data_IF_047099429396
#
_entry.id   IF_047099429396
#
_cell.length_a   1.000
_cell.length_b   1.000
_cell.length_c   1.000
_cell.angle_alpha   90.00
_cell.angle_beta   90.00
_cell.angle_gamma   90.00
#
_symmetry.space_group_name_H-M   'P 1'
#
loop_
_entity.id
_entity.type
_entity.pdbx_description
1 polymer ?
#
# COMPACT_ATOMS: atom_id res chain seq x y z
N UNK A 1 -8.25 -1.03 -17.11
CA UNK A 1 -7.77 -0.42 -16.40
C UNK A 1 -7.13 -1.48 -15.02
N UNK A 2 -6.86 -0.99 -13.57
CA UNK A 2 -6.30 -2.06 -13.00
C UNK A 2 -6.94 -1.57 -11.49
N UNK A 3 -7.00 -0.11 -11.25
CA UNK A 3 -7.80 0.62 -10.11
C UNK A 3 -9.39 1.18 -10.82
N UNK A 4 -9.85 1.09 -10.11
CA UNK A 4 -11.44 1.55 -10.38
C UNK A 4 -12.13 2.65 -9.09
N UNK A 5 -11.75 3.35 -8.53
CA UNK A 5 -12.43 4.70 -8.14
C UNK A 5 -12.30 4.04 -6.62
N UNK A 6 -11.16 2.97 -6.12
CA UNK A 6 -11.04 3.12 -4.60
C UNK A 6 -10.82 3.90 -4.17
N UNK A 7 -10.58 4.26 -2.17
CA UNK A 7 -9.46 4.71 -1.62
C UNK A 7 -8.57 4.15 -1.04
N UNK A 8 -7.88 4.96 -0.33
CA UNK A 8 -6.42 4.83 0.04
C UNK A 8 -6.15 5.34 1.23
N UNK A 9 -5.40 4.59 2.76
CA UNK A 9 -5.30 5.11 3.93
C UNK A 9 -3.70 5.45 3.92
N UNK A 10 -2.86 5.94 4.59
CA UNK A 10 -1.76 6.16 4.50
C UNK A 10 -1.22 7.37 5.97
N UNK A 11 -0.26 6.73 6.46
CA UNK A 11 0.18 7.55 7.71
C UNK A 11 1.43 8.34 6.77
N UNK A 12 2.04 8.92 8.15
CA UNK A 12 3.08 9.59 7.51
C UNK A 12 4.04 9.12 7.57
N UNK A 13 4.85 8.55 6.08
CA UNK A 13 6.24 7.91 6.57
C UNK A 13 5.61 6.32 5.47
N UNK A 14 4.22 6.19 5.59
CA UNK A 14 4.02 5.05 4.81
C UNK A 14 3.87 4.53 3.29
N UNK A 15 4.04 3.73 2.75
CA UNK A 15 3.36 3.88 1.13
C UNK A 15 2.14 2.95 0.38
N UNK A 16 2.03 3.18 -0.51
CA UNK A 16 1.22 2.37 -1.11
C UNK A 16 1.59 1.66 -2.19
N UNK A 17 1.53 0.26 -2.63
CA UNK A 17 2.12 -0.44 -3.80
C UNK A 17 0.83 -0.09 -5.16
N UNK A 18 0.98 0.08 -5.95
CA UNK A 18 0.01 0.22 -7.35
C UNK A 18 0.61 -0.84 -7.87
N UNK A 19 0.20 -1.80 -8.74
CA UNK A 19 0.40 -2.51 -9.78
C UNK A 19 1.38 -1.78 -10.86
N UNK A 20 2.31 -2.75 -11.72
CA UNK A 20 3.45 -2.46 -12.49
C UNK A 20 4.09 -1.54 -11.53
N UNK A 21 5.15 -1.76 -10.74
CA UNK A 21 6.37 -1.40 -9.48
C UNK A 21 5.72 0.19 -9.25
N UNK A 22 4.64 0.58 -9.66
CA UNK A 22 4.28 2.05 -8.96
C UNK A 22 4.16 2.03 -7.55
N UNK A 23 4.96 2.88 -6.40
CA UNK A 23 4.47 3.11 -5.55
C UNK A 23 4.12 4.93 -5.14
N UNK A 24 3.38 5.23 -4.16
CA UNK A 24 2.82 6.32 -4.03
C UNK A 24 3.19 6.50 -2.05
N UNK A 25 4.22 7.79 -2.06
CA UNK A 25 4.72 7.49 -0.51
C UNK A 25 4.37 8.54 0.22
N UNK A 26 4.31 8.93 1.57
CA UNK A 26 3.81 10.30 2.35
C UNK A 26 5.15 10.37 3.09
N UNK A 27 5.55 11.45 2.84
CA UNK A 27 7.39 12.67 3.13
C UNK A 27 6.75 13.12 4.20
N UNK A 28 5.72 13.78 4.46
CA UNK A 28 5.21 14.79 5.47
C UNK A 28 3.95 14.86 5.40
N UNK A 29 3.23 15.57 6.54
CA UNK A 29 2.15 15.78 6.67
C UNK A 29 2.18 17.38 6.80
N UNK A 30 1.44 18.89 6.94
CA UNK A 30 1.22 20.10 7.39
C UNK A 30 -0.22 19.88 8.01
N UNK A 31 -0.70 19.54 9.27
CA UNK A 31 -1.76 19.79 9.51
C UNK A 31 -2.12 21.18 9.80
N UNK A 32 -2.20 22.11 10.05
CA UNK A 32 -2.51 23.23 9.68
C UNK A 32 -2.74 23.79 8.82
N UNK A 33 -2.02 23.49 7.10
CA UNK A 33 -2.30 24.22 6.16
C UNK A 33 -3.39 23.09 5.59
N UNK A 34 -3.78 21.63 6.02
CA UNK A 34 -4.20 20.65 5.71
C UNK A 34 -3.43 19.41 4.43
N UNK A 35 -2.15 19.92 3.91
CA UNK A 35 -1.35 19.24 3.41
C UNK A 35 -0.97 18.07 3.33
N UNK A 36 -0.51 17.20 2.16
CA UNK A 36 0.33 16.07 2.39
C UNK A 36 1.52 16.48 1.02
N UNK A 37 2.87 16.01 1.59
CA UNK A 37 3.59 16.19 0.48
C UNK A 37 3.83 14.45 0.32
N UNK A 38 3.47 14.48 -1.13
CA UNK A 38 3.47 12.65 -1.52
C UNK A 38 4.60 12.90 -2.32
N UNK A 39 5.38 11.48 -2.96
CA UNK A 39 6.19 11.16 -3.60
C UNK A 39 5.92 9.76 -4.39
N UNK A 40 5.66 10.32 -5.90
CA UNK A 40 5.17 8.42 -6.72
C UNK A 40 6.69 8.22 -7.41
N UNK A 41 6.82 7.24 -6.96
CA UNK A 41 7.89 6.27 -7.42
C UNK A 41 7.94 4.79 -8.26
N UNK A 42 8.83 4.27 -9.15
CA UNK A 42 8.79 3.09 -9.76
C UNK A 42 9.70 2.67 -9.44
N UNK A 43 10.05 1.49 -9.23
CA UNK A 43 10.83 0.61 -8.66
C UNK A 43 12.18 1.40 -7.82
N UNK A 44 11.92 2.15 -6.91
CA UNK A 44 12.31 3.42 -5.86
C UNK A 44 13.29 4.08 -7.06
N UNK A 45 12.77 4.65 -7.87
CA UNK A 45 13.19 6.00 -8.64
C UNK A 45 12.21 6.29 -8.37
N UNK A 46 12.15 8.20 -7.84
CA UNK A 46 11.70 9.08 -7.94
C UNK A 46 11.00 9.66 -9.38
N UNK A 47 9.72 9.46 -9.44
CA UNK A 47 8.60 10.00 -11.11
C UNK A 47 8.71 11.42 -10.62
N UNK A 48 7.59 11.25 -9.70
CA UNK A 48 7.11 13.11 -9.57
C UNK A 48 6.87 13.06 -7.65
N UNK A 49 6.75 14.80 -7.46
CA UNK A 49 6.05 14.79 -6.25
C UNK A 49 5.24 15.87 -6.43
N UNK A 50 4.76 16.13 -5.13
CA UNK A 50 3.56 17.43 -5.26
C UNK A 50 3.34 17.80 -3.46
N UNK A 51 2.60 19.07 -3.27
CA UNK A 51 2.24 19.07 -2.13
C UNK A 51 0.74 19.11 -2.51
N UNK A 52 -0.30 18.60 -1.82
CA UNK A 52 -1.78 18.29 -2.19
C UNK A 52 -2.23 18.94 -1.09
N UNK A 53 -3.56 19.93 -0.90
CA UNK A 53 -4.65 20.14 -0.21
C UNK A 53 -5.67 19.38 -0.35
N UNK A 54 -6.44 19.58 0.54
CA UNK A 54 -7.81 18.65 0.25
C UNK A 54 -8.60 18.95 -0.82
N UNK A 55 -9.06 18.42 -1.73
CA UNK A 55 -9.76 17.95 -3.06
C UNK A 55 -8.51 18.20 -4.12
N UNK A 56 -7.72 18.48 -3.98
CA UNK A 56 -6.43 18.54 -5.41
C UNK A 56 -6.36 16.95 -5.43
N UNK A 57 -6.14 16.80 -6.94
CA UNK A 57 -5.96 15.89 -8.04
C UNK A 57 -4.03 15.50 -8.11
N UNK A 58 -3.67 14.41 -8.12
CA UNK A 58 -2.52 13.75 -8.45
C UNK A 58 -2.41 13.52 -9.80
N UNK A 59 -2.58 13.67 -10.78
CA UNK A 59 -2.26 12.91 -12.07
C UNK A 59 -0.72 12.77 -12.30
N UNK A 60 -0.17 11.53 -12.78
CA UNK A 60 0.83 10.93 -13.45
C UNK A 60 0.32 10.42 -14.52
N UNK A 61 1.01 10.88 -15.99
CA UNK A 61 0.72 10.63 -17.58
C UNK A 61 2.22 10.73 -18.02
N UNK A 62 1.85 9.17 -18.85
CA UNK A 62 3.37 8.67 -19.89
C UNK A 62 2.81 9.40 -21.38
N UNK A 63 2.49 8.36 -22.16
CA UNK A 63 1.83 8.55 -23.15
C UNK A 63 0.42 8.29 -22.92
N UNK A 64 -0.46 8.12 -22.24
CA UNK A 64 -1.95 7.95 -21.08
C UNK A 64 -1.61 8.59 -19.94
N UNK A 65 -2.91 8.65 -19.26
CA UNK A 65 -2.83 8.84 -17.50
C UNK A 65 -2.80 7.15 -17.36
N UNK A 66 -1.17 7.39 -16.44
CA UNK A 66 -1.15 6.12 -15.48
C UNK A 66 -2.00 6.18 -13.89
N UNK A 67 -1.47 7.24 -13.39
CA UNK A 67 -2.52 7.06 -12.39
C UNK A 67 -2.99 8.72 -12.30
N UNK A 68 -4.29 8.52 -11.25
CA UNK A 68 -5.16 9.59 -10.96
C UNK A 68 -5.72 9.52 -9.52
N UNK A 69 -5.15 10.39 -8.52
CA UNK A 69 -5.74 10.09 -7.21
C UNK A 69 -6.08 11.73 -6.62
N UNK A 70 -6.84 11.85 -5.67
CA UNK A 70 -7.47 12.95 -5.15
C UNK A 70 -7.55 12.49 -3.67
N UNK A 71 -6.79 13.53 -3.36
CA UNK A 71 -6.45 14.21 -1.85
C UNK A 71 -7.69 14.28 -1.21
N UNK A 72 -8.24 13.25 -0.31
CA UNK A 72 -9.82 12.95 0.37
C UNK A 72 -9.52 14.04 1.74
N UNK A 73 -9.09 13.49 2.91
CA UNK A 73 -9.31 14.42 4.02
C UNK A 73 -7.64 13.99 4.74
N UNK A 74 -7.24 14.36 5.98
CA UNK A 74 -6.29 14.47 7.20
C UNK A 74 -7.23 14.89 8.00
N UNK A 75 -6.85 13.24 8.58
CA UNK A 75 -7.30 13.02 10.07
C UNK A 75 -6.22 13.04 11.18
N UNK A 76 -6.44 13.57 11.62
CA UNK A 76 -5.31 14.12 13.09
C UNK A 76 -5.62 13.34 14.63
N UNK A 77 -4.45 12.72 15.04
CA UNK A 77 -4.83 11.90 16.40
C UNK A 77 -3.85 11.88 17.15
N UNK A 78 -3.89 11.63 18.38
CA UNK A 78 -2.56 11.96 19.30
C UNK A 78 -1.69 10.86 19.07
N UNK A 79 -2.33 9.57 18.24
CA UNK A 79 -0.76 8.94 17.39
C UNK A 79 -0.57 9.43 16.22
N UNK A 80 -1.37 10.30 15.76
CA UNK A 80 -0.56 10.49 14.29
C UNK A 80 -1.52 11.06 13.65
N UNK A 81 -0.79 11.54 12.29
CA UNK A 81 -1.73 11.59 11.18
C UNK A 81 -2.27 9.93 9.97
N UNK A 82 -3.80 10.51 9.76
CA UNK A 82 -4.05 9.32 8.75
C UNK A 82 -4.50 10.21 7.44
N UNK A 83 -4.24 10.21 6.32
CA UNK A 83 -4.58 10.99 4.88
C UNK A 83 -5.09 9.62 4.43
N UNK A 84 -6.27 10.26 3.68
CA UNK A 84 -7.19 9.71 2.83
C UNK A 84 -7.03 9.92 1.09
N UNK A 85 -7.35 9.36 -0.01
CA UNK A 85 -6.88 9.54 -1.11
C UNK A 85 -8.27 8.56 -1.91
N UNK A 86 -9.16 9.62 -2.52
CA UNK A 86 -10.06 9.05 -2.82
C UNK A 86 -10.72 10.12 -3.64
N UNK A 87 -11.36 9.64 -5.06
CA UNK A 87 -11.39 8.37 -5.83
C UNK A 87 -9.71 8.11 -6.31
N UNK A 88 -9.18 6.95 -6.22
CA UNK A 88 -7.91 6.30 -6.65
C UNK A 88 -8.13 5.63 -8.05
N UNK A 89 -7.75 6.03 -9.24
CA UNK A 89 -7.60 5.21 -10.14
C UNK A 89 -6.26 5.14 -10.54
N UNK A 90 -5.80 3.88 -11.48
CA UNK A 90 -4.90 2.99 -12.12
C UNK A 90 -5.23 2.45 -13.20
N UNK A 91 -4.33 3.39 -14.33
CA UNK A 91 -4.38 2.40 -16.02
C UNK A 91 -3.02 2.02 -15.67
N UNK A 92 -3.37 0.51 -17.34
CA UNK A 92 -2.09 -0.10 -17.37
C UNK A 92 -1.29 0.95 -18.32
N UNK A 93 0.11 0.62 -17.61
CA UNK A 93 1.06 0.79 -18.32
C UNK A 93 1.61 0.18 -19.20
N UNK A 94 1.89 0.54 -20.84
CA UNK A 94 2.10 -0.09 -21.86
C UNK A 94 3.17 -0.82 -21.71
N UNK A 95 4.23 -0.42 -21.48
CA UNK A 95 5.50 -0.27 -21.37
C UNK A 95 5.78 -1.63 -20.35
N UNK A 96 5.00 -2.00 -19.50
CA UNK A 96 5.18 -3.26 -18.53
C UNK A 96 4.19 -4.10 -19.05
N UNK A 97 4.58 -5.67 -18.51
CA UNK A 97 3.54 -6.36 -18.83
C UNK A 97 2.03 -6.60 -17.98
N UNK A 98 1.01 -7.03 -18.25
CA UNK A 98 -0.34 -7.48 -18.14
C UNK A 98 0.13 -7.82 -16.33
N UNK A 99 -0.27 -7.03 -15.95
CA UNK A 99 -0.51 -7.78 -13.81
C UNK A 99 -1.14 -9.11 -14.28
N UNK A 100 -0.81 -10.24 -13.55
CA UNK A 100 -1.46 -11.28 -13.28
C UNK A 100 -2.67 -11.04 -12.05
N UNK A 101 -3.86 -10.96 -12.75
CA UNK A 101 -4.73 -10.64 -11.71
C UNK A 101 -5.56 -12.68 -11.68
N UNK A 102 -5.50 -13.18 -10.03
CA UNK A 102 -6.03 -14.08 -10.07
C UNK A 102 -7.54 -14.21 -10.27
N UNK A 103 -8.13 -14.44 -10.98
CA UNK A 103 -9.47 -14.18 -11.77
C UNK A 103 -10.08 -15.48 -11.79
N UNK A 104 -9.59 -16.53 -11.51
CA UNK A 104 -9.63 -17.92 -11.98
C UNK A 104 -10.65 -18.61 -10.30
N UNK A 105 -11.58 -17.79 -9.65
CA UNK A 105 -12.70 -18.50 -8.71
C UNK A 105 -14.05 -18.91 -9.55
N UNK A 106 -14.01 -19.18 -10.27
CA UNK A 106 -15.26 -19.56 -10.53
C UNK A 106 -15.64 -21.47 -11.66
N UNK A 107 -16.63 -21.91 -11.00
CA UNK A 107 -16.68 -23.23 -11.61
C UNK A 107 -15.70 -24.50 -11.46
N UNK A 108 -15.53 -25.21 -10.15
CA UNK A 108 -15.71 -26.29 -9.76
C UNK A 108 -16.83 -27.45 -9.50
N UNK A 109 -17.54 -27.73 -10.86
CA UNK A 109 -18.85 -28.67 -10.84
C UNK A 109 -18.53 -28.95 -9.57
N UNK A 110 -19.22 -29.89 -8.20
CA UNK A 110 -19.46 -30.40 -7.75
C UNK A 110 -19.76 -31.98 -7.79
N UNK A 111 -18.65 -32.43 -7.96
CA UNK A 111 -19.14 -34.19 -7.80
C UNK A 111 -18.13 -34.48 -6.36
N UNK A 112 -19.34 -35.12 -5.47
CA UNK A 112 -18.97 -35.99 -4.76
C UNK A 112 -18.58 -37.05 -4.40
N UNK A 113 -17.54 -37.54 -4.35
CA UNK A 113 -17.48 -38.72 -3.96
C UNK A 113 -16.50 -38.65 -2.06
N UNK A 114 -17.01 -39.56 -1.22
CA UNK A 114 -16.23 -39.40 -0.09
C UNK A 114 -15.53 -40.77 0.21
N UNK A 115 -14.24 -40.43 0.97
CA UNK A 115 -13.77 -40.94 2.14
C UNK A 115 -12.67 -40.82 2.58
N UNK A 116 -11.68 -39.75 3.77
CA UNK A 116 -11.39 -39.49 4.82
C UNK A 116 -10.10 -40.25 5.34
N UNK A 117 -9.49 -39.88 6.42
CA UNK A 117 -9.96 -38.55 6.63
C UNK A 117 -7.93 -38.38 7.35
N UNK A 118 -7.77 -36.79 6.93
CA UNK A 118 -6.07 -36.23 7.01
C UNK A 118 -6.32 -35.11 7.85
N UNK A 119 -6.34 -34.77 9.34
CA UNK A 119 -5.82 -34.16 9.90
C UNK A 119 -5.48 -32.65 9.55
N UNK A 120 -5.83 -31.48 9.19
CA UNK A 120 -4.71 -29.97 9.46
C UNK A 120 -6.27 -29.03 9.13
N UNK A 121 -6.53 -28.48 10.48
CA UNK A 121 -7.54 -27.18 10.35
C UNK A 121 -6.01 -25.83 10.26
N UNK A 122 -6.37 -25.31 9.02
CA UNK A 122 -5.98 -24.45 8.49
C UNK A 122 -7.35 -23.06 8.99
N UNK A 123 -7.11 -22.63 9.49
CA UNK A 123 -8.08 -21.25 9.85
C UNK A 123 -7.52 -20.08 8.75
N UNK A 124 -8.77 -19.82 7.83
CA UNK A 124 -8.28 -18.70 6.92
C UNK A 124 -7.84 -17.40 7.79
N UNK A 125 -6.89 -17.17 7.49
CA UNK A 125 -6.86 -15.20 7.15
C UNK A 125 -6.02 -14.67 5.63
N UNK A 126 -7.09 -13.77 5.19
CA UNK A 126 -6.93 -13.35 4.54
C UNK A 126 -6.29 -12.06 5.23
N UNK A 127 -5.09 -11.48 4.45
CA UNK A 127 -4.68 -10.65 4.76
C UNK A 127 -3.08 -10.74 5.54
N UNK A 128 -1.70 -10.06 5.10
CA UNK A 128 -0.67 -10.29 5.61
C UNK A 128 0.38 -11.71 5.42
N UNK A 129 1.05 -11.73 4.64
CA UNK A 129 2.08 -12.47 4.77
C UNK A 129 3.22 -11.95 5.50
N UNK A 130 3.48 -12.18 6.64
CA UNK A 130 4.63 -11.87 7.18
C UNK A 130 5.70 -12.81 6.75
N UNK A 131 7.27 -12.39 6.16
CA UNK A 131 8.05 -13.47 6.29
C UNK A 131 8.98 -12.33 7.17
N UNK A 132 8.64 -13.38 8.59
CA UNK A 132 9.33 -13.49 9.56
C UNK A 132 11.16 -13.47 8.71
N UNK A 133 11.87 -12.44 9.09
CA UNK A 133 13.66 -13.01 9.22
C UNK A 133 14.04 -12.45 10.35
N UNK A 134 14.23 -13.05 11.39
CA UNK A 134 14.67 -13.09 12.59
C UNK A 134 16.05 -12.94 12.20
N UNK A 135 16.77 -12.23 12.30
CA UNK A 135 18.82 -12.12 12.36
C UNK A 135 18.62 -11.97 13.93
N UNK A 136 18.63 -12.34 15.07
CA UNK A 136 19.08 -12.10 16.49
C UNK A 136 20.03 -11.74 16.66
N UNK A 137 20.70 -10.40 16.46
CA UNK A 137 21.91 -9.78 16.91
C UNK A 137 21.81 -9.53 18.62
N UNK A 138 22.32 -10.24 19.00
CA UNK A 138 22.66 -10.00 20.88
C UNK A 138 23.61 -9.24 21.40
N UNK A 139 22.61 -8.28 21.91
CA UNK A 139 23.81 -7.10 22.72
C UNK A 139 22.47 -6.54 23.69
N UNK A 140 21.93 -7.60 24.67
CA UNK A 140 21.84 -7.33 25.99
C UNK A 140 22.33 -7.84 26.89
N UNK A 141 23.20 -7.65 27.91
CA UNK A 141 22.66 -6.63 28.93
C UNK A 141 24.83 -6.95 29.36
N UNK A 142 24.18 -4.73 29.18
CA UNK A 142 25.36 -4.20 30.07
C UNK A 142 24.95 -2.89 30.19
N UNK A 143 23.85 -3.29 31.49
CA UNK A 143 22.84 -2.41 32.14
C UNK A 143 23.93 -1.34 33.02
N UNK A 144 24.38 -0.03 32.55
CA UNK A 144 24.12 0.43 33.51
C UNK A 144 24.66 0.54 34.79
N UNK A 145 26.25 0.24 35.24
CA UNK A 145 26.61 1.14 36.09
C UNK A 145 27.98 2.03 35.73
N UNK A 146 27.99 2.46 36.11
CA UNK A 146 29.07 3.93 35.81
C UNK A 146 28.88 5.35 35.15
N UNK A 147 27.78 5.96 34.81
CA UNK A 147 28.82 7.85 34.57
C UNK A 147 28.79 8.15 35.74
N UNK A 148 29.76 8.71 36.10
CA UNK A 148 29.95 9.78 37.25
C UNK A 148 29.33 10.52 37.80
#
# INVERSE_FOLDING_TARGET
MLINGTGIFLTTGDSWDFYQGYTLTIKSVNIEQKQVWIKLLHEDELLKEAILSEDATFVYTKDHEILNITMDTIYASPGGELVTFKPVYQYQDSDFPEPVTSDDDENVNQSIDNQTPGNSTNNQTSGFTIFQVIASISVLLACRRFVN
#
